data_IF_762037145375
#
_entry.id   IF_762037145375
#
_cell.length_a   1.000
_cell.length_b   1.000
_cell.length_c   1.000
_cell.angle_alpha   90.00
_cell.angle_beta   90.00
_cell.angle_gamma   90.00
#
_symmetry.space_group_name_H-M   'P 1'
#
loop_
_entity.id
_entity.type
_entity.pdbx_description
1 polymer ?
#
# COMPACT_ATOMS: atom_id res chain seq x y z
N UNK A 1 14.91 6.09 -45.36
CA UNK A 1 13.95 6.56 -44.56
C UNK A 1 13.00 6.28 -43.21
N UNK A 2 14.02 6.64 -42.21
CA UNK A 2 14.11 5.83 -41.13
C UNK A 2 13.00 6.28 -40.01
N UNK A 3 12.45 5.42 -38.81
CA UNK A 3 12.08 5.95 -37.82
C UNK A 3 10.60 6.28 -37.70
N UNK A 4 9.75 4.80 -36.84
CA UNK A 4 8.69 5.56 -36.03
C UNK A 4 9.06 4.49 -35.21
N UNK A 5 9.96 5.07 -33.94
CA UNK A 5 9.85 4.26 -32.73
C UNK A 5 9.20 4.58 -31.80
N UNK A 6 7.67 3.79 -31.37
CA UNK A 6 6.50 3.89 -30.64
C UNK A 6 7.20 3.74 -30.00
N UNK A 7 7.22 5.22 -29.22
CA UNK A 7 7.35 5.41 -27.66
C UNK A 7 5.86 4.66 -26.82
N UNK A 8 6.59 3.37 -26.08
CA UNK A 8 4.78 3.07 -25.64
C UNK A 8 5.10 4.39 -24.55
N UNK A 9 4.25 5.58 -24.19
CA UNK A 9 3.84 5.89 -22.89
C UNK A 9 3.10 4.98 -21.98
N UNK A 10 4.18 4.59 -21.17
CA UNK A 10 3.58 3.57 -19.81
C UNK A 10 3.05 5.07 -19.43
N UNK A 11 1.57 5.28 -18.54
CA UNK A 11 1.14 5.37 -18.07
C UNK A 11 1.25 5.95 -16.95
N UNK A 12 1.58 6.54 -16.04
CA UNK A 12 2.64 6.64 -14.72
C UNK A 12 1.43 6.52 -14.13
N UNK A 13 2.36 5.32 -12.81
CA UNK A 13 1.24 4.37 -11.90
C UNK A 13 0.52 5.42 -11.10
N UNK A 14 -0.62 5.11 -11.01
CA UNK A 14 -1.49 5.93 -10.16
C UNK A 14 -1.02 5.60 -8.82
N UNK A 15 -0.71 6.32 -8.15
CA UNK A 15 -0.49 6.86 -6.74
C UNK A 15 -1.24 7.33 -5.87
N UNK A 16 -2.24 6.89 -4.73
CA UNK A 16 -3.35 7.12 -3.94
C UNK A 16 -2.05 7.50 -2.59
N UNK A 17 -2.42 8.53 -2.38
CA UNK A 17 -1.36 8.64 -0.92
C UNK A 17 -2.67 9.03 0.08
N UNK A 18 -2.88 9.10 1.47
CA UNK A 18 -3.69 9.62 2.33
C UNK A 18 -3.17 9.12 3.64
N UNK A 19 -3.64 9.44 4.82
CA UNK A 19 -3.98 9.10 5.73
C UNK A 19 -4.95 8.18 6.40
N UNK A 20 -4.69 6.83 6.88
CA UNK A 20 -5.83 5.68 7.35
C UNK A 20 -5.88 5.38 8.57
N UNK A 21 -6.53 4.66 9.30
CA UNK A 21 -6.52 4.03 10.67
C UNK A 21 -6.32 2.71 10.11
N UNK A 22 -4.83 1.82 11.05
CA UNK A 22 -4.60 0.83 11.00
C UNK A 22 -4.72 0.14 12.25
N UNK A 23 -5.14 -1.10 12.19
CA UNK A 23 -5.37 -2.16 13.32
C UNK A 23 -4.99 -2.77 13.41
N UNK A 24 -4.03 -3.62 13.88
CA UNK A 24 -3.52 -5.16 14.07
C UNK A 24 -2.92 -5.47 15.22
N UNK A 25 -3.18 -6.38 15.87
CA UNK A 25 -2.44 -7.36 17.00
C UNK A 25 -3.31 -6.21 18.37
N UNK A 26 -4.08 -5.85 18.54
CA UNK A 26 -4.17 -4.51 19.44
C UNK A 26 -4.06 -3.36 19.58
N UNK A 27 -3.42 -3.06 18.85
CA UNK A 27 -2.86 -1.35 17.90
C UNK A 27 -4.20 -1.05 17.23
N UNK A 28 -4.53 0.10 17.39
CA UNK A 28 -5.19 1.13 16.71
C UNK A 28 -4.57 2.55 16.81
N UNK A 29 -4.27 2.86 15.84
CA UNK A 29 -3.12 4.04 15.42
C UNK A 29 -3.80 4.83 14.08
N UNK A 30 -3.59 5.79 13.65
CA UNK A 30 -3.48 6.82 12.41
C UNK A 30 -2.04 6.16 11.63
N UNK A 31 -1.90 6.26 9.83
CA UNK A 31 -0.87 6.01 9.75
C UNK A 31 -0.97 6.52 8.46
N UNK A 32 -0.07 7.30 7.45
CA UNK A 32 -0.06 7.58 6.31
C UNK A 32 0.43 6.63 5.42
N UNK A 33 -0.27 6.36 4.09
CA UNK A 33 -0.48 5.64 3.21
C UNK A 33 -0.13 5.80 1.52
N UNK A 34 0.76 5.12 0.89
CA UNK A 34 0.57 5.48 -0.26
C UNK A 34 0.60 4.09 -1.09
N UNK A 35 -0.61 3.75 -2.00
CA UNK A 35 -0.51 2.93 -2.78
C UNK A 35 -0.73 3.00 -4.24
N UNK A 36 0.31 1.80 -4.91
CA UNK A 36 0.74 2.12 -6.13
C UNK A 36 -0.23 1.29 -7.00
N UNK A 37 -1.44 1.57 -7.96
CA UNK A 37 -2.55 1.25 -8.93
C UNK A 37 -3.71 1.59 -8.67
N UNK A 38 -4.79 1.47 -9.49
CA UNK A 38 -6.28 1.71 -9.78
C UNK A 38 -7.02 1.41 -9.17
N UNK A 39 -7.81 1.88 -7.70
CA UNK A 39 -8.09 1.50 -7.29
C UNK A 39 -9.91 0.97 -7.68
N UNK A 40 -9.84 2.04 -8.57
CA UNK A 40 -10.92 1.02 -9.99
C UNK A 40 -11.54 0.03 -11.03
N UNK A 41 -10.04 -0.44 -10.63
CA UNK A 41 -10.08 -1.93 -11.74
C UNK A 41 -9.60 -2.76 -11.13
N UNK A 42 -9.74 -2.92 -9.49
CA UNK A 42 -9.85 -3.51 -8.69
C UNK A 42 -11.17 -5.34 -9.43
N UNK A 43 -12.11 -4.82 -10.29
CA UNK A 43 -12.64 -6.11 -10.23
C UNK A 43 -11.89 -7.08 -11.50
N UNK A 44 -11.35 -6.60 -11.84
CA UNK A 44 -10.34 -6.73 -13.48
C UNK A 44 -8.74 -7.42 -13.71
N UNK A 45 -8.05 -6.79 -12.58
CA UNK A 45 -6.67 -6.94 -12.17
C UNK A 45 -6.42 -7.88 -11.66
N UNK A 46 -5.96 -9.24 -11.93
CA UNK A 46 -5.31 -10.49 -11.33
C UNK A 46 -3.93 -9.74 -10.33
N UNK A 47 -4.10 -8.80 -9.83
CA UNK A 47 -2.78 -7.85 -9.65
C UNK A 47 -2.95 -7.54 -7.83
N UNK A 48 -2.78 -7.88 -7.39
CA UNK A 48 -2.29 -7.53 -5.89
C UNK A 48 -2.25 -5.95 -5.87
N UNK A 49 -2.80 -4.91 -5.47
CA UNK A 49 -2.56 -3.57 -4.81
C UNK A 49 -1.27 -3.72 -4.14
N UNK A 50 -0.13 -2.84 -3.90
CA UNK A 50 0.71 -2.80 -3.13
C UNK A 50 1.20 -1.35 -2.79
N UNK A 51 1.10 -1.44 -1.42
CA UNK A 51 1.53 0.32 -1.29
C UNK A 51 2.50 -0.10 0.19
N UNK A 52 2.82 1.30 0.55
CA UNK A 52 3.71 1.52 1.73
C UNK A 52 3.04 2.05 2.72
N UNK A 53 3.17 1.87 3.91
CA UNK A 53 3.26 2.68 5.34
C UNK A 53 4.38 3.62 5.39
N UNK A 54 3.39 4.63 6.47
CA UNK A 54 4.57 5.19 6.99
C UNK A 54 4.10 5.37 8.50
N UNK A 55 4.92 4.89 9.66
CA UNK A 55 4.58 4.50 10.68
C UNK A 55 6.15 4.72 12.00
N UNK A 56 5.95 4.72 12.96
CA UNK A 56 7.10 4.68 13.74
C UNK A 56 8.05 3.32 13.63
N UNK A 57 8.94 3.41 13.75
CA UNK A 57 9.87 1.96 13.66
C UNK A 57 9.66 0.86 14.38
N UNK A 58 9.57 1.07 15.74
CA UNK A 58 8.77 0.27 16.52
C UNK A 58 7.52 -0.67 16.27
N UNK A 59 7.09 0.39 15.69
CA UNK A 59 5.58 -0.34 14.90
C UNK A 59 6.09 -0.88 13.41
N UNK A 60 6.52 -0.36 12.98
CA UNK A 60 6.56 -0.86 11.58
C UNK A 60 6.93 -2.61 11.66
N UNK A 61 7.98 -2.83 12.40
CA UNK A 61 8.50 -4.23 13.08
C UNK A 61 7.10 -4.68 13.66
N UNK A 62 6.45 -3.99 14.73
CA UNK A 62 5.35 -5.15 15.21
C UNK A 62 4.44 -5.20 13.85
N UNK A 63 4.15 -4.60 13.26
CA UNK A 63 3.11 -4.38 12.14
C UNK A 63 3.34 -6.06 11.03
N UNK A 64 4.85 -6.19 11.09
CA UNK A 64 5.37 -7.16 10.06
C UNK A 64 5.05 -8.70 11.26
N UNK A 65 6.05 -8.54 12.10
CA UNK A 65 5.61 -9.71 12.90
C UNK A 65 3.72 -10.00 13.39
N UNK A 66 2.75 -9.21 12.72
CA UNK A 66 1.83 -9.50 12.84
C UNK A 66 1.07 -10.01 11.87
N UNK A 67 2.29 -9.52 10.19
CA UNK A 67 1.78 -10.39 8.79
C UNK A 67 0.59 -10.07 8.35
N UNK A 68 -0.62 -9.81 8.93
CA UNK A 68 -1.76 -9.16 8.75
C UNK A 68 -2.11 -7.72 9.28
N UNK A 69 -2.92 -6.77 8.15
CA UNK A 69 -3.52 -5.69 9.45
C UNK A 69 -5.08 -5.35 8.58
N UNK A 70 -6.12 -4.76 9.56
CA UNK A 70 -7.29 -3.97 8.56
C UNK A 70 -7.03 -1.85 8.51
N UNK A 71 -6.69 -2.00 7.51
CA UNK A 71 -6.13 -0.28 7.20
C UNK A 71 -7.38 0.00 7.36
N UNK A 72 -8.26 1.08 7.50
CA UNK A 72 -9.54 2.43 7.28
C UNK A 72 -8.57 2.84 6.02
N UNK A 73 -9.21 3.46 4.72
CA UNK A 73 -8.35 4.78 3.80
C UNK A 73 -8.85 5.79 4.28
N UNK A 74 -8.81 7.15 3.88
CA UNK A 74 -9.48 8.32 4.49
C UNK A 74 -10.55 8.50 3.69
N UNK A 75 -11.28 7.73 2.08
CA UNK A 75 -12.64 7.85 2.13
C UNK A 75 -13.15 6.76 3.03
N UNK A 76 -12.69 6.09 4.00
CA UNK A 76 -14.01 5.03 4.60
C UNK A 76 -13.67 3.62 4.14
N UNK A 77 -13.05 3.68 3.63
CA UNK A 77 -12.97 2.13 2.50
C UNK A 77 -11.87 1.57 3.79
N UNK A 78 -12.58 0.28 4.40
CA UNK A 78 -11.59 -0.57 4.99
C UNK A 78 -11.50 -2.18 3.91
N UNK A 79 -10.23 -2.01 4.24
CA UNK A 79 -9.50 -2.99 3.44
C UNK A 79 -8.59 -4.00 4.49
N UNK A 80 -8.09 -5.18 3.90
CA UNK A 80 -7.19 -6.23 4.65
C UNK A 80 -6.03 -5.93 3.64
N UNK A 81 -5.12 -5.65 4.76
CA UNK A 81 -3.66 -5.44 3.85
C UNK A 81 -2.87 -7.01 4.78
N UNK A 82 -1.58 -7.32 3.62
CA UNK A 82 -0.79 -8.03 4.41
C UNK A 82 0.39 -7.55 4.15
N UNK A 83 1.49 -7.82 5.25
CA UNK A 83 2.54 -6.80 4.87
C UNK A 83 3.90 -7.91 4.50
N UNK A 84 4.35 -7.51 2.96
CA UNK A 84 5.26 -7.90 2.47
C UNK A 84 7.20 -7.68 2.98
N UNK A 85 6.94 -6.48 3.84
CA UNK A 85 8.25 -6.27 4.37
C UNK A 85 8.28 -5.18 5.12
N UNK A 86 8.90 -4.57 5.98
CA UNK A 86 9.65 -3.12 6.20
C UNK A 86 11.26 -3.11 6.11
N UNK A 87 11.49 -1.67 6.57
CA UNK A 87 13.18 -1.44 6.42
C UNK A 87 13.46 -1.26 7.79
N UNK A 88 14.35 -1.53 8.44
CA UNK A 88 14.76 -1.93 9.99
C UNK A 88 15.36 -0.65 10.21
N UNK A 89 15.04 0.12 11.24
CA UNK A 89 15.51 1.57 11.43
C UNK A 89 14.81 2.41 10.63
N UNK A 90 14.11 2.30 9.97
CA UNK A 90 13.03 3.15 9.09
C UNK A 90 11.44 3.35 9.18
N UNK A 91 10.63 4.28 9.43
CA UNK A 91 9.40 4.34 9.48
C UNK A 91 8.60 3.90 8.32
N UNK A 92 9.29 3.30 7.31
CA UNK A 92 8.26 2.42 5.96
C UNK A 92 8.35 0.89 6.38
N UNK A 93 7.10 0.78 6.08
CA UNK A 93 6.58 -0.81 5.81
C UNK A 93 6.04 -1.09 4.62
N UNK A 94 6.02 -2.17 4.45
CA UNK A 94 5.37 -2.29 2.50
C UNK A 94 4.27 -3.66 2.63
N UNK A 95 3.31 -3.45 1.91
CA UNK A 95 1.67 -3.86 2.23
C UNK A 95 1.52 -4.51 0.83
N UNK A 96 0.83 -5.65 0.47
CA UNK A 96 -0.41 -5.53 -0.05
C UNK A 96 -1.90 -5.69 0.26
N UNK A 97 -3.01 -5.12 -0.94
CA UNK A 97 -4.37 -5.04 -0.18
C UNK A 97 -5.38 -6.30 -0.53
N UNK A 98 -5.34 -7.22 0.13
CA UNK A 98 -6.38 -8.34 -0.26
C UNK A 98 -8.16 -8.05 0.46
N UNK A 99 -8.58 -8.39 -0.70
CA UNK A 99 -9.97 -8.39 -1.43
C UNK A 99 -10.48 -9.11 -1.05
#
# INVERSE_FOLDING_TARGET
MFSRSGIIRKAPPIITTGAGDLKFAGHDLQVDYEITGQMRTLASAHVPLRGLLRTAPDVAEALFRAGEAALTLDDGRGCRIRMLGYTSGSDTAYFEIRI
#
